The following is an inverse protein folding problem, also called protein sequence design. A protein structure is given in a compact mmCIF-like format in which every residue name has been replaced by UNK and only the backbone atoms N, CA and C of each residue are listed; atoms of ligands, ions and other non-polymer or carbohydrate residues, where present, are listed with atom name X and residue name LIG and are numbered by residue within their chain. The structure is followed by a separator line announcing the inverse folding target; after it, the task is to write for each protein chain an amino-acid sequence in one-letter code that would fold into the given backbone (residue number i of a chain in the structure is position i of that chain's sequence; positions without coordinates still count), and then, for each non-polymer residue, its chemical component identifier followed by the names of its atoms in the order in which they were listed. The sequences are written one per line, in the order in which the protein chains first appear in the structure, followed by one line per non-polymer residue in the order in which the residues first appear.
data_IF_266617938692
#
_entry.id   IF_266617938692
#
_cell.length_a   1.000
_cell.length_b   1.000
_cell.length_c   1.000
_cell.angle_alpha   90.00
_cell.angle_beta   90.00
_cell.angle_gamma   90.00
#
_symmetry.space_group_name_H-M   'P 1'
#
loop_
_entity.id
_entity.type
_entity.pdbx_description
1 polymer ?
#
# COMPACT_ATOMS: atom_id res chain seq x y z
N UNK A 1 0.19 -6.90 23.03
CA UNK A 1 0.78 -5.75 21.96
C UNK A 1 0.98 -6.47 20.45
N UNK A 2 0.62 -5.52 19.95
CA UNK A 2 0.37 -5.88 18.23
C UNK A 2 1.73 -6.24 17.84
N UNK A 3 2.19 -7.58 17.07
CA UNK A 3 3.30 -7.79 16.70
C UNK A 3 3.95 -6.43 15.76
N UNK A 4 5.10 -6.62 15.81
CA UNK A 4 5.95 -5.52 15.04
C UNK A 4 6.06 -6.60 13.28
N UNK A 5 5.37 -6.34 12.21
CA UNK A 5 5.66 -6.43 10.97
C UNK A 5 7.02 -6.10 10.26
N UNK A 6 7.31 -7.29 9.58
CA UNK A 6 8.27 -6.56 8.29
C UNK A 6 8.17 -6.76 7.15
N UNK A 7 7.99 -5.67 6.40
CA UNK A 7 7.40 -5.14 4.91
C UNK A 7 8.80 -5.27 4.23
N UNK A 8 9.94 -6.05 3.53
CA UNK A 8 11.03 -5.85 2.59
C UNK A 8 10.90 -5.38 1.64
N UNK A 9 11.29 -4.14 0.94
CA UNK A 9 10.92 -4.10 -1.07
C UNK A 9 11.66 -4.63 -1.74
N UNK A 10 11.03 -5.10 -2.57
CA UNK A 10 12.56 -5.91 -3.52
C UNK A 10 12.60 -4.20 -4.87
N UNK A 11 12.45 -3.43 -4.50
CA UNK A 11 12.79 -2.02 -4.98
C UNK A 11 14.64 -2.81 -5.38
N UNK A 12 15.20 -2.82 -3.99
CA UNK A 12 16.32 -3.05 -4.10
C UNK A 12 17.43 -4.10 -4.37
N UNK A 13 16.18 -5.70 -4.54
CA UNK A 13 17.10 -6.36 -5.03
C UNK A 13 17.05 -6.43 -6.82
N UNK A 14 17.74 -7.89 -6.88
CA UNK A 14 18.31 -8.46 -8.10
C UNK A 14 17.02 -8.69 -9.10
N UNK A 15 16.64 -7.80 -10.07
CA UNK A 15 15.67 -8.22 -10.91
C UNK A 15 15.66 -9.37 -12.01
N UNK A 16 16.74 -9.87 -11.90
CA UNK A 16 16.73 -11.12 -12.84
C UNK A 16 16.70 -12.10 -11.95
N UNK A 17 16.39 -12.05 -10.55
CA UNK A 17 16.22 -13.21 -9.73
C UNK A 17 15.37 -13.16 -8.88
N UNK A 18 14.24 -12.10 -8.73
CA UNK A 18 13.08 -11.82 -7.97
C UNK A 18 12.62 -12.99 -7.19
N UNK A 19 12.51 -14.09 -8.05
CA UNK A 19 11.51 -15.22 -7.06
C UNK A 19 12.57 -15.93 -6.12
N UNK A 20 13.70 -15.03 -6.34
CA UNK A 20 15.18 -16.01 -5.39
C UNK A 20 15.07 -14.98 -4.20
N UNK A 21 15.47 -13.83 -4.86
CA UNK A 21 15.12 -12.53 -3.19
C UNK A 21 13.66 -12.83 -2.50
N UNK A 22 12.85 -13.14 -3.13
CA UNK A 22 11.43 -13.27 -2.74
C UNK A 22 11.69 -14.39 -1.36
N UNK A 23 12.07 -15.20 -1.97
CA UNK A 23 12.36 -16.73 -1.30
C UNK A 23 13.54 -16.43 -0.13
N UNK A 24 14.58 -15.30 -0.45
CA UNK A 24 15.46 -14.82 0.87
C UNK A 24 14.76 -14.22 1.94
N UNK A 25 14.15 -13.49 1.28
CA UNK A 25 13.40 -12.51 2.64
C UNK A 25 12.66 -13.17 3.39
N UNK A 26 11.33 -14.15 2.76
CA UNK A 26 10.76 -15.39 3.39
C UNK A 26 11.93 -16.07 4.77
N UNK A 27 12.47 -16.61 4.46
CA UNK A 27 13.92 -17.56 4.85
C UNK A 27 14.37 -16.31 5.71
N UNK A 28 14.37 -14.98 5.93
CA UNK A 28 14.85 -14.10 6.41
C UNK A 28 14.04 -13.89 7.48
N UNK A 29 12.96 -14.10 7.64
CA UNK A 29 11.86 -13.86 8.82
C UNK A 29 10.74 -12.53 8.01
N UNK A 30 10.98 -12.14 6.87
CA UNK A 30 9.76 -11.50 6.53
C UNK A 30 8.07 -11.49 6.84
N UNK A 31 7.32 -10.28 6.85
CA UNK A 31 5.65 -11.07 7.12
C UNK A 31 5.20 -10.88 5.90
N UNK A 32 5.80 -9.53 4.67
CA UNK A 32 5.07 -9.13 4.24
C UNK A 32 6.44 -9.12 2.71
N UNK A 33 5.81 -9.02 1.48
CA UNK A 33 6.76 -8.65 0.85
C UNK A 33 6.40 -7.21 0.09
N UNK A 34 7.20 -6.01 0.33
CA UNK A 34 6.56 -4.72 -0.26
C UNK A 34 7.02 -4.55 -2.14
N UNK A 35 6.38 -3.94 -2.29
CA UNK A 35 6.05 -3.92 -3.72
C UNK A 35 5.97 -2.42 -4.78
N UNK A 36 7.47 -1.88 -4.78
CA UNK A 36 7.20 -0.43 -5.45
C UNK A 36 6.84 -0.07 -6.71
N UNK A 37 5.65 0.01 -7.34
CA UNK A 37 5.25 0.20 -8.68
C UNK A 37 5.49 1.55 -9.02
N UNK A 38 6.55 1.92 -9.71
CA UNK A 38 6.97 3.11 -10.73
C UNK A 38 6.24 3.22 -12.24
N UNK A 39 5.57 4.67 -12.80
CA UNK A 39 5.43 4.57 -14.08
C UNK A 39 6.30 5.48 -15.14
N UNK A 40 7.06 5.99 -14.10
CA UNK A 40 8.13 6.83 -14.92
C UNK A 40 7.50 8.74 -14.91
N UNK A 41 5.67 8.60 -14.70
CA UNK A 41 5.24 9.91 -14.73
C UNK A 41 4.66 10.29 -13.42
N UNK A 42 4.01 9.41 -12.23
CA UNK A 42 3.76 9.82 -10.72
C UNK A 42 5.42 10.31 -9.85
N UNK A 43 6.36 9.33 -9.90
CA UNK A 43 7.88 9.47 -9.84
C UNK A 43 8.86 9.43 -10.87
N UNK A 44 10.06 9.88 -11.02
CA UNK A 44 10.73 9.83 -12.51
C UNK A 44 11.75 8.30 -12.37
N UNK A 45 11.14 7.55 -11.78
CA UNK A 45 11.50 5.62 -11.62
C UNK A 45 10.20 4.83 -12.64
N UNK A 46 10.82 4.22 -13.02
CA UNK A 46 9.87 2.99 -13.48
C UNK A 46 10.24 1.60 -13.57
N UNK A 47 9.33 0.68 -12.98
CA UNK A 47 10.03 -0.62 -12.02
C UNK A 47 8.84 -1.63 -12.86
N UNK A 48 8.09 -2.54 -12.18
CA UNK A 48 7.16 -3.50 -12.59
C UNK A 48 6.04 -2.83 -12.75
N UNK A 49 5.49 -4.01 -13.51
CA UNK A 49 4.04 -4.08 -13.78
C UNK A 49 3.45 -5.52 -13.52
N UNK A 50 1.96 -5.66 -13.49
CA UNK A 50 1.24 -6.50 -12.94
C UNK A 50 1.84 -7.80 -13.35
N UNK A 51 1.87 -8.04 -14.63
CA UNK A 51 2.59 -9.40 -15.01
C UNK A 51 3.83 -9.97 -13.93
N UNK A 52 4.62 -8.99 -13.88
CA UNK A 52 5.72 -9.75 -13.03
C UNK A 52 5.12 -9.82 -11.69
N UNK A 53 4.39 -9.26 -10.89
CA UNK A 53 3.79 -9.26 -9.39
C UNK A 53 3.16 -10.59 -10.03
N UNK A 54 1.96 -10.65 -10.86
CA UNK A 54 1.02 -12.42 -10.99
C UNK A 54 2.15 -13.46 -11.06
N UNK A 55 4.10 -13.37 -11.99
CA UNK A 55 4.85 -14.03 -11.75
C UNK A 55 5.42 -14.49 -10.68
N UNK A 56 5.35 -13.12 -9.52
CA UNK A 56 6.17 -13.50 -8.49
C UNK A 56 5.74 -14.14 -7.76
N UNK A 57 3.79 -14.17 -7.29
CA UNK A 57 3.13 -15.11 -6.74
C UNK A 57 3.48 -16.78 -5.93
N UNK A 58 3.87 -17.28 -7.42
CA UNK A 58 4.27 -18.58 -7.18
C UNK A 58 5.63 -18.63 -6.17
N UNK A 59 6.36 -17.49 -5.89
CA UNK A 59 7.27 -17.91 -5.04
C UNK A 59 7.19 -17.87 -3.80
N UNK A 60 6.26 -17.17 -3.31
CA UNK A 60 5.81 -17.49 -1.56
C UNK A 60 4.02 -17.15 -1.47
N UNK A 61 3.86 -17.23 -0.32
CA UNK A 61 2.56 -17.51 0.28
C UNK A 61 2.36 -15.94 1.06
N UNK A 62 3.89 -15.13 1.70
CA UNK A 62 3.31 -14.09 2.21
C UNK A 62 2.67 -12.63 1.45
N UNK A 63 2.05 -12.17 2.31
CA UNK A 63 1.18 -11.08 1.62
C UNK A 63 1.84 -10.30 0.79
N UNK A 64 1.39 -9.76 0.00
CA UNK A 64 2.02 -8.53 -1.20
C UNK A 64 1.54 -7.27 -0.75
N UNK A 65 2.37 -6.09 -0.43
CA UNK A 65 2.08 -4.88 0.00
C UNK A 65 2.43 -4.13 -1.28
N UNK A 66 1.53 -3.83 -2.10
CA UNK A 66 1.83 -2.88 -3.50
C UNK A 66 1.24 -1.78 -3.48
N UNK A 67 2.60 -1.20 -3.52
CA UNK A 67 2.48 0.55 -3.65
C UNK A 67 2.63 0.74 -4.89
N UNK A 68 1.40 1.77 -5.30
CA UNK A 68 1.00 2.54 -6.26
C UNK A 68 1.62 3.86 -6.02
N UNK A 69 2.82 3.65 -6.95
CA UNK A 69 3.77 5.52 -7.35
C UNK A 69 3.04 5.93 -8.69
N UNK A 70 2.09 5.68 -9.52
CA UNK A 70 1.60 5.53 -10.58
C UNK A 70 0.15 6.73 -10.43
N UNK A 71 0.44 7.09 -12.20
CA UNK A 71 -0.92 8.34 -12.03
C UNK A 71 -1.70 7.93 -13.75
N UNK A 72 -2.45 7.97 -13.86
CA UNK A 72 -3.80 8.02 -12.85
C UNK A 72 -4.09 6.36 -11.81
N UNK A 73 -4.34 6.23 -10.84
CA UNK A 73 -3.86 4.84 -10.12
C UNK A 73 -5.21 4.75 -10.42
N UNK A 74 -6.26 4.91 -10.33
CA UNK A 74 -7.72 3.88 -9.96
C UNK A 74 -7.97 3.04 -11.68
N UNK A 75 -6.91 3.46 -12.93
CA UNK A 75 -7.50 2.39 -13.87
C UNK A 75 -6.58 1.38 -13.44
N UNK A 76 -5.58 1.24 -12.68
CA UNK A 76 -4.89 -0.12 -12.95
C UNK A 76 -5.15 -1.01 -11.11
N UNK A 77 -6.02 -0.39 -10.03
CA UNK A 77 -6.17 -1.28 -9.41
C UNK A 77 -6.67 -2.27 -9.14
N UNK A 78 -7.60 -2.91 -10.25
CA UNK A 78 -8.11 -4.34 -10.76
C UNK A 78 -6.96 -5.02 -11.15
N UNK A 79 -6.18 -4.42 -11.89
CA UNK A 79 -4.95 -5.31 -12.62
C UNK A 79 -4.02 -5.31 -11.73
N UNK A 80 -3.87 -4.58 -10.38
CA UNK A 80 -2.67 -5.30 -9.50
C UNK A 80 -3.62 -6.10 -8.66
N UNK A 81 -4.45 -6.17 -8.20
CA UNK A 81 -5.24 -6.67 -7.24
C UNK A 81 -5.47 -8.38 -8.09
N UNK A 82 -6.01 -8.34 -9.09
CA UNK A 82 -6.02 -9.61 -10.07
C UNK A 82 -4.21 -10.64 -10.08
N UNK A 83 -2.98 -9.25 -10.13
CA UNK A 83 -1.96 -9.83 -10.26
C UNK A 83 -1.78 -10.58 -9.02
N UNK A 84 -2.30 -10.04 -7.76
CA UNK A 84 -2.43 -10.98 -6.54
C UNK A 84 -1.73 -9.81 -5.25
N UNK A 85 -1.73 -8.65 -5.45
CA UNK A 85 -2.26 -7.95 -4.04
C UNK A 85 -2.86 -8.11 -3.43
N UNK A 86 -2.52 -8.03 -2.04
CA UNK A 86 -3.01 -8.17 -0.87
C UNK A 86 -3.22 -7.22 0.09
N UNK A 87 -2.69 -6.02 -0.26
CA UNK A 87 -2.72 -4.67 0.37
C UNK A 87 -1.86 -4.27 -0.74
N UNK A 88 -3.04 -2.68 -1.30
CA UNK A 88 -2.62 -2.00 -2.19
C UNK A 88 -2.33 -0.39 -1.41
N UNK A 89 -1.38 0.00 -1.47
CA UNK A 89 -1.03 1.54 -1.07
C UNK A 89 -1.39 2.46 -2.39
N UNK A 90 -1.72 3.30 -2.15
CA UNK A 90 -2.20 4.33 -3.24
C UNK A 90 -1.90 5.69 -2.65
N UNK A 91 -1.35 6.99 -3.49
CA UNK A 91 -1.57 8.17 -3.23
C UNK A 91 -2.29 9.35 -3.50
N UNK A 92 -3.05 9.53 -2.57
CA UNK A 92 -4.14 10.78 -3.14
C UNK A 92 -4.07 12.02 -3.80
N UNK A 93 -3.05 12.35 -4.45
CA UNK A 93 -2.37 12.96 -5.46
C UNK A 93 -1.76 12.24 -6.53
N UNK A 94 -2.20 10.67 -7.04
CA UNK A 94 -2.37 10.19 -7.41
C UNK A 94 -3.84 9.81 -8.31
N UNK A 95 -4.64 10.37 -7.86
CA UNK A 95 -6.39 10.22 -8.02
C UNK A 95 -7.15 11.17 -8.00
N UNK A 96 -7.90 11.53 -8.90
CA UNK A 96 -9.24 12.51 -8.79
C UNK A 96 -9.62 12.45 -7.70
N UNK A 97 -10.16 11.14 -7.50
CA UNK A 97 -11.19 10.77 -6.66
C UNK A 97 -10.61 9.60 -5.95
N UNK A 98 -10.02 9.84 -4.52
CA UNK A 98 -9.28 9.03 -3.28
C UNK A 98 -10.59 8.34 -3.01
N UNK A 99 -11.88 8.87 -2.51
CA UNK A 99 -12.94 7.67 -2.02
C UNK A 99 -13.24 6.88 -2.79
N UNK A 100 -13.42 7.12 -4.20
CA UNK A 100 -14.00 5.73 -4.96
C UNK A 100 -12.76 5.08 -5.29
N UNK A 101 -11.61 5.10 -5.51
CA UNK A 101 -9.90 4.38 -5.44
C UNK A 101 -10.52 3.31 -4.00
N UNK A 102 -10.70 4.11 -2.94
CA UNK A 102 -10.61 3.30 -1.65
C UNK A 102 -11.52 2.35 -1.43
N UNK A 103 -12.50 3.00 -2.07
CA UNK A 103 -14.43 1.82 -1.97
C UNK A 103 -13.95 0.84 -3.22
N UNK A 104 -13.25 0.92 -4.49
CA UNK A 104 -12.66 0.02 -5.61
C UNK A 104 -11.82 -1.19 -5.07
N UNK A 105 -11.03 -0.78 -4.19
CA UNK A 105 -9.96 -1.68 -3.24
C UNK A 105 -10.45 -2.64 -2.89
N UNK A 106 -11.67 -1.81 -1.79
CA UNK A 106 -12.47 -2.58 -0.66
C UNK A 106 -13.17 -3.37 -1.15
N UNK A 107 -14.03 -3.35 -2.50
CA UNK A 107 -15.13 -4.10 -3.34
C UNK A 107 -14.00 -5.27 -3.58
N UNK A 108 -12.35 -5.05 -4.16
CA UNK A 108 -11.54 -5.98 -4.77
C UNK A 108 -11.47 -6.79 -3.36
N UNK A 109 -11.83 -6.97 -2.12
CA UNK A 109 -11.46 -7.73 -0.82
C UNK A 109 -9.94 -7.50 -0.18
N UNK A 110 -9.44 -6.29 -0.89
CA UNK A 110 -8.12 -6.08 -0.43
C UNK A 110 -7.71 -5.30 0.46
N UNK A 111 -6.98 -4.80 1.38
CA UNK A 111 -6.03 -4.00 2.29
C UNK A 111 -6.18 -2.81 1.39
N UNK A 112 -6.16 -1.59 1.78
CA UNK A 112 -5.90 -0.30 1.58
C UNK A 112 -4.70 0.25 2.50
N UNK A 113 -4.15 0.76 1.99
CA UNK A 113 -3.02 1.68 2.61
C UNK A 113 -3.10 2.97 1.71
N UNK A 114 -2.79 4.49 2.19
CA UNK A 114 -2.63 5.97 2.08
C UNK A 114 -0.93 5.82 2.26
N UNK A 115 -0.32 6.57 1.45
CA UNK A 115 0.92 7.33 1.67
C UNK A 115 0.75 8.70 0.95
N UNK A 116 1.36 9.44 1.47
CA UNK A 116 1.12 10.63 0.93
C UNK A 116 3.08 11.75 0.68
N UNK A 117 2.76 12.17 -0.04
CA UNK A 117 4.41 12.83 -0.89
C UNK A 117 4.65 14.27 0.68
N UNK A 118 5.86 13.95 0.56
CA UNK A 118 6.59 14.99 1.55
C UNK A 118 6.14 16.49 2.15
N UNK A 119 5.38 16.67 0.72
CA UNK A 119 4.88 18.10 0.50
C UNK A 119 3.44 18.56 0.69
N UNK A 120 2.74 17.28 0.61
CA UNK A 120 1.16 17.19 1.24
C UNK A 120 0.47 18.05 1.96
N UNK A 121 0.17 18.88 2.05
CA UNK A 121 0.05 19.74 3.66
C UNK A 121 -1.29 18.66 4.19
N UNK A 122 -0.75 17.93 5.53
CA UNK A 122 -2.19 17.37 6.34
C UNK A 122 -2.69 18.37 7.49
N UNK A 123 -4.05 18.98 7.11
CA UNK A 123 -4.11 19.65 8.56
C UNK A 123 -5.60 19.13 9.13
N UNK A 124 -5.68 17.87 8.34
CA UNK A 124 -6.72 17.45 9.29
C UNK A 124 -6.40 15.94 8.94
N UNK A 125 -6.87 15.10 9.85
CA UNK A 125 -6.83 13.24 9.62
C UNK A 125 -7.71 13.11 10.11
N UNK A 126 -9.02 12.44 9.31
CA UNK A 126 -9.75 12.24 9.67
C UNK A 126 -10.27 10.74 9.27
N UNK A 127 -10.81 9.70 10.82
CA UNK A 127 -10.67 8.54 10.91
C UNK A 127 -11.89 8.06 11.19
N UNK A 128 -12.44 7.45 10.45
CA UNK A 128 -13.58 6.25 10.69
C UNK A 128 -13.65 5.23 11.14
N UNK A 129 -14.32 5.01 12.69
CA UNK A 129 -14.22 3.94 13.76
C UNK A 129 -14.65 2.82 13.05
N UNK A 130 -15.09 2.39 12.37
CA UNK A 130 -15.51 1.24 11.76
C UNK A 130 -13.83 0.85 10.70
N UNK A 131 -13.34 1.82 10.64
CA UNK A 131 -12.13 1.18 9.99
C UNK A 131 -11.38 1.14 10.55
N UNK A 132 -10.79 1.06 12.28
CA UNK A 132 -10.11 0.42 12.84
C UNK A 132 -10.00 0.14 14.25
N UNK A 133 -9.60 -1.09 14.49
CA UNK A 133 -10.15 -2.18 15.49
C UNK A 133 -9.78 -0.95 17.04
N UNK A 134 -8.62 -0.05 17.23
CA UNK A 134 -8.62 0.78 18.46
C UNK A 134 -8.06 2.30 17.74
N UNK A 135 -9.47 2.83 17.76
CA UNK A 135 -9.53 4.32 17.34
C UNK A 135 -9.00 5.00 19.10
N UNK A 136 -8.80 4.56 19.83
CA UNK A 136 -7.95 5.81 21.16
C UNK A 136 -5.99 5.41 20.49
N UNK A 137 -6.04 4.38 19.90
CA UNK A 137 -4.22 4.52 19.66
C UNK A 137 -4.23 5.37 18.15
N UNK A 138 -5.00 5.11 17.71
CA UNK A 138 -4.95 5.87 15.69
C UNK A 138 -4.96 7.36 16.53
N UNK A 139 -5.75 7.79 16.99
CA UNK A 139 -6.15 8.83 17.68
C UNK A 139 -4.90 9.54 18.55
N UNK A 140 -4.37 8.64 19.28
CA UNK A 140 -3.15 9.01 20.16
C UNK A 140 -1.62 9.41 19.03
N UNK A 141 -2.05 8.06 18.25
CA UNK A 141 -0.63 8.02 17.48
C UNK A 141 -0.57 9.44 15.73
N UNK A 142 -1.97 9.55 15.58
CA UNK A 142 -1.88 11.04 14.96
C UNK A 142 -1.69 12.62 15.13
N UNK A 143 -2.25 12.44 17.12
CA UNK A 143 -1.82 13.51 17.94
C UNK A 143 0.06 13.26 18.14
N UNK A 144 0.55 12.71 18.21
CA UNK A 144 2.17 12.37 18.26
C UNK A 144 2.68 13.09 17.30
N UNK A 145 2.00 12.86 15.80
CA UNK A 145 1.84 13.27 14.65
C UNK A 145 2.18 15.05 14.82
N UNK A 146 1.15 15.47 15.73
CA UNK A 146 1.31 17.04 15.74
C UNK A 146 0.37 17.13 14.56
N UNK A 147 -0.72 16.95 14.55
CA UNK A 147 -2.20 16.74 13.30
C UNK A 147 -3.57 16.94 14.04
N UNK A 148 -3.93 17.71 13.79
CA UNK A 148 -5.45 17.74 14.07
C UNK A 148 -5.98 16.24 13.69
N UNK A 149 -7.13 15.89 14.33
CA UNK A 149 -7.62 14.88 14.58
C UNK A 149 -9.35 15.15 14.38
N UNK A 150 -9.55 14.51 12.72
CA UNK A 150 -11.15 14.30 12.82
C UNK A 150 -11.89 13.10 13.05
N UNK A 151 -12.73 12.67 13.25
CA UNK A 151 -13.48 11.44 13.85
C UNK A 151 -14.72 11.71 12.71
N UNK A 152 -15.37 10.85 11.98
CA UNK A 152 -16.19 10.66 11.34
C UNK A 152 -16.58 9.58 11.86
N UNK A 153 -18.43 9.70 11.81
CA UNK A 153 -19.70 8.73 12.66
C UNK A 153 -20.18 8.58 11.42
N UNK A 154 -20.32 7.11 10.64
CA UNK A 154 -21.28 7.38 9.79
C UNK A 154 -22.78 7.83 10.21
N UNK A 155 -23.61 7.72 9.18
CA UNK A 155 -24.92 8.49 9.70
C UNK A 155 -26.26 6.88 9.85
#
# INVERSE_FOLDING_TARGET
MKKIQISPSILSADFSQLGNEIKRLENGGADLIHVDVMDGHFVPNLTIGPPVIKTLRQYTKLPFDVHLMISPVHKYIEDYADAGADIITIHPEATEDLETSIKKIKKLKKKVGISLNPETKIDIITIHPEATENLKDSINLIKKLKKKVGVSLNP
#
